data_IF_221681319027
#
_entry.id   IF_221681319027
#
_cell.length_a   1.000
_cell.length_b   1.000
_cell.length_c   1.000
_cell.angle_alpha   90.00
_cell.angle_beta   90.00
_cell.angle_gamma   90.00
#
_symmetry.space_group_name_H-M   'P 1'
#
loop_
_entity.id
_entity.type
_entity.pdbx_description
1 polymer ?
#
# COMPACT_ATOMS: atom_id res chain seq x y z
N UNK A 1 -0.04 15.06 -9.32
CA UNK A 1 -0.57 13.45 -9.34
C UNK A 1 -1.51 13.79 -8.01
N UNK A 2 -2.20 13.25 -8.02
CA UNK A 2 -3.42 13.51 -6.98
C UNK A 2 -3.74 11.66 -6.81
N UNK A 3 -3.73 11.09 -5.68
CA UNK A 3 -4.10 9.82 -4.96
C UNK A 3 -5.13 9.81 -3.92
N UNK A 4 -6.32 8.29 -4.38
CA UNK A 4 -7.61 8.45 -3.53
C UNK A 4 -6.81 6.83 -2.69
N UNK A 5 -7.15 6.74 -1.43
CA UNK A 5 -7.21 5.70 -1.03
C UNK A 5 -7.87 4.73 -1.18
N UNK A 6 -7.71 3.50 -1.27
CA UNK A 6 -8.51 2.29 -1.29
C UNK A 6 -9.14 1.71 -0.49
N UNK A 7 -9.14 1.78 0.90
CA UNK A 7 -9.38 1.83 1.92
C UNK A 7 -8.53 0.09 2.19
N UNK A 8 -7.39 0.03 1.70
CA UNK A 8 -6.79 -1.20 2.12
C UNK A 8 -5.68 -1.09 2.46
N UNK A 9 -5.26 -1.64 3.99
CA UNK A 9 -4.06 -1.48 4.35
C UNK A 9 -3.57 -3.17 4.26
N UNK A 10 -2.14 -3.32 4.39
CA UNK A 10 -1.66 -4.75 4.65
C UNK A 10 -0.46 -4.42 5.02
N UNK A 11 0.31 -5.56 5.36
CA UNK A 11 1.60 -5.56 6.52
C UNK A 11 2.74 -5.98 5.06
N UNK A 12 3.69 -5.58 5.27
CA UNK A 12 5.04 -6.01 3.87
C UNK A 12 5.61 -6.76 4.64
N UNK A 13 5.39 -8.29 3.60
CA UNK A 13 6.24 -9.61 4.03
C UNK A 13 7.41 -9.80 3.60
N UNK A 14 7.97 -10.51 4.11
CA UNK A 14 9.70 -10.59 4.02
C UNK A 14 9.66 -10.93 2.38
N UNK A 15 10.70 -11.22 2.04
CA UNK A 15 11.16 -11.64 0.17
C UNK A 15 10.77 -13.24 0.45
N UNK A 16 10.00 -14.44 -0.72
CA UNK A 16 9.51 -15.53 -0.89
C UNK A 16 9.92 -15.41 -2.38
N UNK A 17 9.91 -16.87 -2.65
CA UNK A 17 9.79 -17.34 -4.09
C UNK A 17 8.38 -16.93 -4.61
N UNK A 18 7.36 -16.83 -3.68
CA UNK A 18 5.91 -16.35 -3.94
C UNK A 18 5.52 -15.04 -4.16
N UNK A 19 6.23 -14.25 -3.08
CA UNK A 19 6.01 -12.87 -2.80
C UNK A 19 7.24 -11.99 -2.61
N UNK A 20 7.70 -11.80 -4.23
CA UNK A 20 8.88 -11.12 -4.73
C UNK A 20 8.96 -9.46 -3.87
N UNK A 21 7.77 -8.79 -3.46
CA UNK A 21 7.58 -7.59 -3.74
C UNK A 21 7.24 -6.99 -2.50
N UNK A 22 7.31 -7.69 -1.80
CA UNK A 22 7.14 -7.61 0.01
C UNK A 22 5.80 -7.31 0.00
N UNK A 23 4.85 -8.22 -0.72
CA UNK A 23 3.50 -7.87 -0.58
C UNK A 23 2.53 -9.09 -0.52
N UNK A 24 1.61 -9.31 0.15
CA UNK A 24 0.93 -10.75 0.17
C UNK A 24 0.44 -10.77 -1.25
N UNK A 25 0.63 -12.08 -1.36
CA UNK A 25 0.27 -12.26 -3.01
C UNK A 25 -0.74 -12.40 -3.73
N UNK A 26 -1.91 -12.28 -2.79
CA UNK A 26 -3.21 -11.37 -3.46
C UNK A 26 -3.33 -10.25 -4.02
N UNK A 27 -2.08 -9.43 -3.25
CA UNK A 27 -2.41 -7.71 -3.64
C UNK A 27 -1.60 -7.35 -4.23
N UNK A 28 -0.41 -8.48 -4.44
CA UNK A 28 0.48 -8.40 -5.77
C UNK A 28 0.20 -8.81 -6.72
N UNK A 29 -0.75 -9.99 -6.92
CA UNK A 29 -1.07 -9.89 -8.50
C UNK A 29 -2.57 -9.19 -8.64
N UNK A 30 -3.23 -8.66 -7.74
CA UNK A 30 -4.42 -7.81 -8.17
C UNK A 30 -3.65 -6.07 -8.19
N UNK A 31 -2.81 -5.66 -7.18
CA UNK A 31 -2.41 -4.04 -7.57
C UNK A 31 -0.93 -4.05 -8.46
N UNK A 32 0.31 -5.08 -8.27
CA UNK A 32 1.16 -4.38 -8.32
C UNK A 32 1.47 -5.05 -9.96
N UNK A 33 2.21 -3.73 -10.68
CA UNK A 33 2.22 -3.31 -12.00
C UNK A 33 1.14 -2.96 -13.01
N UNK A 34 -0.13 -2.48 -12.12
CA UNK A 34 -1.08 -1.91 -12.76
C UNK A 34 -0.61 -0.10 -12.85
N UNK A 35 -0.88 0.39 -13.89
CA UNK A 35 -0.40 2.05 -13.55
C UNK A 35 -1.79 2.50 -12.98
N UNK A 36 -2.90 2.23 -12.61
CA UNK A 36 -3.61 2.63 -12.00
C UNK A 36 -3.71 2.84 -10.21
N UNK A 37 -2.66 2.25 -9.85
CA UNK A 37 -2.24 1.53 -8.16
C UNK A 37 -1.41 2.37 -8.27
N UNK A 38 -0.78 2.57 -6.67
CA UNK A 38 0.65 3.15 -6.09
C UNK A 38 0.51 2.42 -4.67
N UNK A 39 1.25 2.29 -3.45
CA UNK A 39 1.72 1.66 -2.49
C UNK A 39 2.87 2.00 -1.76
N UNK A 40 1.94 2.88 -0.43
CA UNK A 40 2.85 3.88 0.38
C UNK A 40 2.93 3.03 1.77
N UNK A 41 4.56 3.32 2.26
CA UNK A 41 4.36 2.94 3.74
C UNK A 41 3.63 3.68 4.45
N UNK A 42 2.91 3.43 5.99
CA UNK A 42 2.30 4.40 6.65
C UNK A 42 3.70 4.88 7.70
N UNK A 43 3.75 6.43 8.08
CA UNK A 43 4.47 6.55 8.79
C UNK A 43 4.52 6.38 10.01
N UNK A 44 5.19 5.47 10.80
CA UNK A 44 5.01 5.36 12.16
C UNK A 44 4.65 6.29 12.95
N UNK A 45 4.39 7.71 12.85
CA UNK A 45 3.87 8.90 13.44
C UNK A 45 2.61 8.60 13.24
N UNK A 46 1.79 8.27 12.46
CA UNK A 46 0.17 8.32 12.02
C UNK A 46 -0.15 6.70 12.97
N UNK A 47 0.57 5.75 12.83
CA UNK A 47 0.34 4.92 13.34
C UNK A 47 0.17 5.06 15.09
N UNK A 48 0.88 5.59 15.68
CA UNK A 48 1.07 6.07 16.89
C UNK A 48 -0.20 6.78 16.99
N UNK A 49 -0.70 7.77 16.47
CA UNK A 49 -1.62 8.29 16.56
C UNK A 49 -2.74 8.07 16.65
N UNK A 50 -2.99 6.70 15.84
CA UNK A 50 -3.71 5.95 15.45
C UNK A 50 -3.82 5.07 16.64
N UNK A 51 -2.81 4.88 17.43
CA UNK A 51 -2.37 3.97 18.69
C UNK A 51 -3.06 2.12 18.02
N UNK A 52 -1.96 2.34 17.05
CA UNK A 52 -1.66 1.42 16.37
C UNK A 52 -0.45 0.94 16.47
N UNK A 53 -0.15 -0.66 17.64
CA UNK A 53 1.09 -0.93 17.76
C UNK A 53 1.87 -2.30 17.29
N UNK A 54 0.44 -2.87 16.84
CA UNK A 54 0.77 -3.91 16.08
C UNK A 54 -0.32 -4.20 15.08
N UNK A 55 0.42 -3.98 13.46
CA UNK A 55 1.52 -4.47 13.41
C UNK A 55 2.73 -3.20 12.95
N UNK A 56 4.33 -4.00 13.54
CA UNK A 56 4.89 -2.71 13.32
C UNK A 56 5.16 -2.05 11.98
N UNK A 57 4.40 -2.36 10.96
CA UNK A 57 4.76 -1.94 9.74
C UNK A 57 3.64 -1.68 9.08
N UNK A 58 3.32 -1.05 8.58
CA UNK A 58 1.56 -0.55 7.49
C UNK A 58 1.90 -0.07 6.16
N UNK A 59 1.14 -0.81 5.27
CA UNK A 59 1.36 -0.20 4.09
C UNK A 59 0.06 0.31 3.43
N UNK A 60 -0.31 1.11 2.65
CA UNK A 60 -1.60 1.37 2.20
C UNK A 60 -1.39 1.25 0.59
N UNK A 61 -3.09 1.24 0.01
CA UNK A 61 -2.85 1.12 -1.73
C UNK A 61 -3.73 2.42 -1.51
N UNK A 62 -3.45 2.82 -3.00
CA UNK A 62 -3.66 4.00 -3.68
C UNK A 62 -4.21 3.82 -4.72
N UNK A 63 -5.13 4.42 -5.21
CA UNK A 63 -5.38 4.12 -6.69
C UNK A 63 -4.96 6.07 -6.92
N UNK A 64 -4.16 5.67 -8.36
CA UNK A 64 -3.55 7.08 -8.63
C UNK A 64 -5.03 7.93 -9.57
N UNK A 65 -5.36 9.33 -9.33
CA UNK A 65 -6.04 10.02 -10.07
C UNK A 65 -5.36 10.60 -11.44
N UNK A 66 -5.76 10.32 -12.51
CA UNK A 66 -5.58 11.14 -13.92
C UNK A 66 -6.16 12.28 -13.16
N UNK A 67 -5.23 13.39 -12.75
CA UNK A 67 -6.40 15.07 -12.85
C UNK A 67 -6.71 15.14 -14.81
N UNK A 68 -7.93 15.84 -14.85
CA UNK A 68 -8.67 15.43 -16.18
C UNK A 68 -7.57 16.99 -16.33
N UNK A 69 -6.82 17.40 -17.33
CA UNK A 69 -6.29 18.51 -17.53
C UNK A 69 -6.88 19.76 -17.55
N UNK A 70 -6.48 20.95 -17.20
CA UNK A 70 -7.30 21.63 -16.88
C UNK A 70 -6.54 22.74 -18.35
#
# INVERSE_FOLDING_TARGET
MQVEFTGILFQPVPWSPTSRKGMPQELEEQYYGKDDYTFINVPPVFMFQAKVFQPPRLCAIYKRKEQPAV
#
